data_IF_907711080386
#
_entry.id   IF_907711080386
#
_cell.length_a   1.000
_cell.length_b   1.000
_cell.length_c   1.000
_cell.angle_alpha   90.00
_cell.angle_beta   90.00
_cell.angle_gamma   90.00
#
_symmetry.space_group_name_H-M   'P 1'
#
loop_
_entity.id
_entity.type
_entity.pdbx_description
1 polymer ?
#
# COMPACT_ATOMS: atom_id res chain seq x y z
N UNK A 1 9.67 24.68 -25.30
CA UNK A 1 10.96 23.51 -25.06
C UNK A 1 11.80 24.65 -24.44
N UNK A 2 11.79 26.01 -24.72
CA UNK A 2 12.93 26.64 -23.49
C UNK A 2 12.05 27.32 -22.74
N UNK A 3 10.94 27.98 -22.98
CA UNK A 3 9.99 28.20 -21.80
C UNK A 3 9.67 27.84 -20.68
N UNK A 4 9.44 26.70 -20.88
CA UNK A 4 9.31 24.96 -20.25
C UNK A 4 10.40 24.81 -19.45
N UNK A 5 11.26 25.04 -19.90
CA UNK A 5 12.64 24.59 -19.30
C UNK A 5 13.30 25.66 -18.16
N UNK A 6 13.08 27.31 -18.22
CA UNK A 6 13.44 28.18 -17.66
C UNK A 6 12.16 28.61 -16.44
N UNK A 7 10.84 27.79 -16.48
CA UNK A 7 10.05 27.87 -15.87
C UNK A 7 10.16 26.73 -14.68
N UNK A 8 10.81 26.06 -14.66
CA UNK A 8 10.81 24.32 -14.18
C UNK A 8 12.76 24.88 -13.19
N UNK A 9 13.49 25.59 -13.81
CA UNK A 9 14.41 26.11 -13.20
C UNK A 9 14.49 27.60 -12.62
N UNK A 10 13.18 28.15 -12.38
CA UNK A 10 12.74 29.45 -11.47
C UNK A 10 12.00 28.43 -10.51
N UNK A 11 11.16 27.19 -10.92
CA UNK A 11 10.63 26.71 -9.65
C UNK A 11 11.36 26.48 -8.56
N UNK A 12 12.64 25.52 -9.59
CA UNK A 12 13.67 24.75 -8.34
C UNK A 12 14.44 25.68 -7.58
N UNK A 13 14.71 26.65 -8.43
CA UNK A 13 15.56 27.87 -7.47
C UNK A 13 14.45 28.20 -6.29
N UNK A 14 13.35 29.01 -6.80
CA UNK A 14 12.46 29.35 -5.59
C UNK A 14 12.10 28.28 -4.49
N UNK A 15 12.63 26.99 -5.08
CA UNK A 15 12.09 25.72 -3.71
C UNK A 15 12.96 25.98 -2.92
N UNK A 16 14.27 26.02 -3.42
CA UNK A 16 15.37 25.73 -2.99
C UNK A 16 16.05 26.97 -1.91
N UNK A 17 15.30 28.28 -2.26
CA UNK A 17 15.13 29.49 -1.40
C UNK A 17 14.36 29.30 -0.65
N UNK A 18 13.70 28.45 -0.93
CA UNK A 18 12.49 28.75 0.76
C UNK A 18 13.24 27.61 1.46
N UNK A 19 13.61 26.53 1.15
CA UNK A 19 14.16 25.35 1.63
C UNK A 19 15.44 26.29 2.66
N UNK A 20 16.15 27.02 2.37
CA UNK A 20 17.05 27.74 3.05
C UNK A 20 16.66 29.13 3.95
N UNK A 21 15.78 29.46 3.58
CA UNK A 21 14.63 30.39 4.52
C UNK A 21 13.82 29.54 5.53
N UNK A 22 13.96 28.21 5.17
CA UNK A 22 13.35 27.61 6.13
C UNK A 22 14.07 27.02 7.19
N UNK A 23 15.88 27.05 7.17
CA UNK A 23 16.53 26.59 7.66
C UNK A 23 17.34 27.84 8.55
N UNK A 24 16.72 29.13 8.27
CA UNK A 24 17.24 29.85 9.00
C UNK A 24 16.93 30.79 10.16
N UNK A 25 15.45 30.09 9.91
CA UNK A 25 14.46 30.05 11.49
C UNK A 25 14.87 29.19 12.54
N UNK A 26 15.28 29.21 13.24
CA UNK A 26 15.59 28.94 14.71
C UNK A 26 14.33 27.93 15.31
N UNK A 27 13.23 28.11 14.79
CA UNK A 27 11.72 27.16 14.86
C UNK A 27 11.79 25.81 14.41
N UNK A 28 12.22 25.63 13.12
CA UNK A 28 11.68 24.69 12.66
C UNK A 28 12.53 23.12 13.07
N UNK A 29 12.26 23.11 14.82
CA UNK A 29 12.89 21.69 15.39
C UNK A 29 12.34 20.57 14.74
N UNK A 30 13.43 19.96 14.11
CA UNK A 30 12.75 18.78 13.22
C UNK A 30 11.62 17.91 14.24
N UNK A 31 10.60 17.71 13.21
CA UNK A 31 9.11 16.88 14.04
C UNK A 31 9.97 15.88 14.78
N UNK A 32 11.39 15.23 15.01
CA UNK A 32 12.18 14.31 15.24
C UNK A 32 12.39 14.85 17.10
N UNK A 33 13.10 15.86 16.92
CA UNK A 33 13.48 17.00 17.78
C UNK A 33 12.68 17.18 18.76
N UNK A 34 11.60 17.74 18.21
CA UNK A 34 9.99 18.03 18.94
C UNK A 34 9.93 16.90 20.11
N UNK A 35 9.52 15.37 18.87
CA UNK A 35 9.13 14.47 19.85
C UNK A 35 10.22 13.60 20.58
N UNK A 36 11.33 14.05 20.61
CA UNK A 36 12.28 13.48 21.30
C UNK A 36 12.01 14.50 22.84
N UNK A 37 12.17 16.01 22.64
CA UNK A 37 11.81 16.76 23.74
C UNK A 37 10.69 16.38 24.83
N UNK A 38 9.34 16.44 23.69
CA UNK A 38 8.38 15.79 24.41
C UNK A 38 8.16 14.55 25.14
N UNK A 39 8.66 13.56 25.06
CA UNK A 39 9.35 12.47 24.92
C UNK A 39 9.89 11.87 26.25
N UNK A 40 11.02 13.16 26.39
CA UNK A 40 12.27 13.49 27.65
C UNK A 40 11.46 13.64 29.19
N UNK A 41 10.74 14.92 29.14
CA UNK A 41 9.73 15.09 30.07
C UNK A 41 8.72 14.05 30.85
N UNK A 42 8.34 13.34 29.63
CA UNK A 42 7.44 12.35 30.28
C UNK A 42 7.73 11.14 30.34
N UNK A 43 9.15 10.82 30.59
CA UNK A 43 10.00 9.66 30.51
C UNK A 43 10.77 9.67 31.96
N UNK A 44 11.55 11.11 31.92
CA UNK A 44 12.42 10.85 33.67
C UNK A 44 11.61 10.91 34.15
N UNK A 45 9.55 11.57 34.49
CA UNK A 45 9.33 11.73 35.66
C UNK A 45 8.62 10.85 36.07
N UNK A 46 8.06 9.60 34.90
CA UNK A 46 6.70 8.86 35.27
C UNK A 46 6.56 7.77 34.95
N UNK A 47 8.32 6.77 34.05
CA UNK A 47 8.50 5.95 33.72
C UNK A 47 7.63 4.97 33.08
N UNK A 48 7.10 5.79 32.12
CA UNK A 48 5.86 5.25 30.78
C UNK A 48 6.49 4.41 29.41
N UNK A 49 5.75 3.41 29.15
CA UNK A 49 6.07 2.82 27.91
C UNK A 49 5.68 3.75 26.58
N UNK A 50 6.21 3.93 25.82
CA UNK A 50 6.44 4.68 24.74
C UNK A 50 5.54 3.99 23.79
N UNK A 51 4.13 3.80 23.13
CA UNK A 51 3.97 3.67 21.96
C UNK A 51 3.35 4.93 21.11
N UNK A 52 4.17 4.53 19.64
CA UNK A 52 4.07 5.51 18.76
C UNK A 52 2.85 4.79 17.58
N UNK A 53 2.23 5.02 16.71
CA UNK A 53 1.02 5.16 16.19
C UNK A 53 0.71 5.66 15.15
N UNK A 54 0.08 5.01 13.92
CA UNK A 54 -0.26 5.82 12.84
C UNK A 54 -1.21 5.16 12.13
N UNK A 55 -1.71 5.87 10.95
CA UNK A 55 -2.77 5.34 10.30
C UNK A 55 -2.64 5.49 8.65
N UNK A 56 -2.37 4.52 7.75
CA UNK A 56 -2.01 5.27 6.03
C UNK A 56 -0.39 5.45 6.09
N UNK A 57 -0.69 6.55 4.90
CA UNK A 57 1.12 7.50 5.59
C UNK A 57 1.41 8.04 6.77
N UNK A 58 0.38 7.85 7.56
CA UNK A 58 0.96 8.27 9.00
C UNK A 58 1.69 6.80 9.60
N UNK A 59 1.43 5.62 9.21
CA UNK A 59 1.61 4.51 9.76
C UNK A 59 2.96 4.54 9.08
N UNK A 60 3.35 4.58 8.16
CA UNK A 60 4.55 4.69 7.76
C UNK A 60 5.92 5.48 8.48
N UNK A 61 5.25 6.97 8.63
CA UNK A 61 6.20 8.04 9.49
C UNK A 61 5.86 7.10 10.42
N UNK A 62 5.08 6.67 11.25
CA UNK A 62 5.19 6.38 12.87
C UNK A 62 6.18 5.25 12.71
N UNK A 63 6.38 4.29 11.91
CA UNK A 63 7.44 3.21 11.91
C UNK A 63 8.51 3.25 11.63
N UNK A 64 8.68 4.46 10.55
CA UNK A 64 10.22 5.06 10.29
C UNK A 64 10.60 6.02 11.46
N UNK A 65 9.77 6.76 12.31
CA UNK A 65 10.33 7.23 13.21
C UNK A 65 10.68 6.33 14.76
N UNK A 66 10.05 5.43 14.54
CA UNK A 66 10.13 4.42 15.61
C UNK A 66 11.47 3.52 15.86
N UNK A 67 11.82 3.44 14.46
CA UNK A 67 12.99 3.51 14.12
C UNK A 67 14.34 3.54 14.95
N UNK A 68 14.35 5.01 14.36
CA UNK A 68 15.20 5.94 15.03
C UNK A 68 14.87 6.32 16.77
N UNK A 69 14.36 6.40 17.13
CA UNK A 69 13.64 6.76 18.96
C UNK A 69 14.36 5.48 19.09
N UNK A 70 14.30 4.23 18.67
CA UNK A 70 14.39 3.11 19.43
C UNK A 70 16.07 3.36 19.96
N UNK A 71 16.90 3.73 19.18
CA UNK A 71 18.03 4.02 19.96
C UNK A 71 18.45 4.20 21.26
N UNK A 72 16.66 5.79 21.50
CA UNK A 72 17.02 6.37 22.41
C UNK A 72 16.27 5.47 23.46
N UNK A 73 14.61 4.67 23.44
CA UNK A 73 13.93 4.06 24.08
C UNK A 73 13.70 2.70 23.36
N UNK A 74 14.65 1.53 24.08
CA UNK A 74 14.66 0.42 23.48
C UNK A 74 13.36 -0.49 24.00
N UNK A 75 12.08 0.51 24.88
CA UNK A 75 10.64 -0.32 25.22
C UNK A 75 9.93 0.25 24.18
N UNK A 76 10.45 1.19 23.73
CA UNK A 76 9.32 1.50 22.67
C UNK A 76 8.75 0.87 21.57
N UNK A 77 7.15 0.65 21.20
CA UNK A 77 6.46 -0.03 20.36
C UNK A 77 5.50 0.78 19.19
N UNK A 78 5.05 0.10 18.55
CA UNK A 78 4.42 0.83 17.15
C UNK A 78 3.94 -0.20 16.63
N UNK A 79 2.91 0.34 16.93
CA UNK A 79 1.60 -0.13 15.99
C UNK A 79 1.12 1.06 14.92
N UNK A 80 1.20 0.23 13.56
CA UNK A 80 1.25 0.70 12.30
C UNK A 80 -0.18 0.72 11.90
N UNK A 81 -1.22 0.89 11.83
CA UNK A 81 -2.61 0.74 10.98
C UNK A 81 -2.78 0.78 9.35
N UNK A 82 -2.81 -0.01 8.47
CA UNK A 82 -2.92 -0.33 7.23
C UNK A 82 -1.35 1.02 6.67
N UNK A 83 -0.47 -0.05 7.28
CA UNK A 83 0.76 0.96 6.15
C UNK A 83 1.35 0.74 5.22
N UNK A 84 1.20 1.50 4.29
CA UNK A 84 1.64 1.13 3.13
C UNK A 84 2.63 -0.14 2.18
N UNK A 85 2.35 -0.80 1.96
CA UNK A 85 3.28 -1.99 1.32
C UNK A 85 4.45 -1.70 0.96
N UNK A 86 5.01 -0.44 -0.27
CA UNK A 86 6.22 -0.11 -0.29
C UNK A 86 7.00 0.26 0.68
N UNK A 87 7.14 -0.10 1.91
CA UNK A 87 7.74 0.49 3.12
C UNK A 87 9.14 0.13 3.00
N UNK A 88 9.52 -1.06 3.40
CA UNK A 88 10.65 -1.44 3.92
C UNK A 88 11.32 -2.96 3.26
N UNK A 89 12.42 -2.77 2.87
CA UNK A 89 13.08 -3.94 2.60
C UNK A 89 12.80 -5.24 2.85
N UNK A 90 13.30 -6.39 3.08
CA UNK A 90 12.23 -7.42 3.73
C UNK A 90 13.28 -7.52 4.89
N UNK A 91 14.50 -7.73 4.95
CA UNK A 91 15.33 -7.25 5.79
C UNK A 91 14.94 -6.34 6.44
N UNK A 92 14.70 -5.10 6.34
CA UNK A 92 14.29 -4.02 7.09
C UNK A 92 12.74 -4.52 7.98
N UNK A 93 11.81 -5.02 7.47
CA UNK A 93 10.66 -5.20 8.01
C UNK A 93 10.96 -7.12 9.05
N UNK A 94 11.82 -7.52 8.72
CA UNK A 94 12.48 -8.71 9.89
C UNK A 94 13.34 -7.81 10.95
N UNK A 95 14.40 -6.97 10.99
CA UNK A 95 14.36 -6.23 11.56
C UNK A 95 13.24 -5.57 12.97
N UNK A 96 12.20 -4.59 11.76
CA UNK A 96 11.37 -3.69 13.45
C UNK A 96 10.46 -4.78 13.65
N UNK A 97 10.53 -6.32 13.08
CA UNK A 97 9.13 -7.36 13.60
C UNK A 97 8.87 -7.30 15.49
N UNK A 98 10.50 -6.94 16.57
CA UNK A 98 10.89 -6.96 17.71
C UNK A 98 9.68 -6.01 18.15
N UNK A 99 9.56 -4.89 17.28
CA UNK A 99 9.09 -3.34 17.83
C UNK A 99 7.74 -2.70 17.29
N UNK A 100 7.66 -3.44 15.60
CA UNK A 100 6.33 -2.88 15.13
C UNK A 100 5.29 -3.98 15.06
N UNK A 101 4.28 -3.50 14.53
CA UNK A 101 2.98 -4.34 14.72
C UNK A 101 2.64 -3.43 13.22
N UNK A 102 2.43 -4.16 12.69
CA UNK A 102 1.29 -3.24 11.57
C UNK A 102 -0.14 -4.35 11.22
N UNK A 103 -0.67 -3.54 11.73
CA UNK A 103 -2.22 -4.41 11.34
C UNK A 103 -3.23 -4.15 10.28
N UNK A 104 -3.34 -5.09 9.20
CA UNK A 104 -3.90 -4.95 8.17
C UNK A 104 -5.23 -5.12 7.73
N UNK A 105 -5.97 -4.30 7.51
CA UNK A 105 -7.33 -5.20 7.09
C UNK A 105 -8.04 -5.94 5.81
N UNK A 106 -8.28 -6.73 5.56
CA UNK A 106 -8.99 -7.34 4.48
C UNK A 106 -8.03 -7.30 3.26
N UNK A 107 -8.52 -6.95 2.18
CA UNK A 107 -8.63 -6.87 0.83
C UNK A 107 -8.11 -4.83 0.63
N UNK A 108 -7.19 -3.94 1.63
CA UNK A 108 -6.66 -2.78 1.82
C UNK A 108 -5.98 -2.98 0.61
N UNK A 109 -6.11 -1.80 -0.10
CA UNK A 109 -5.09 -1.34 -1.33
C UNK A 109 -3.86 -1.13 -0.68
N UNK A 110 -3.95 0.04 -0.05
CA UNK A 110 -2.60 0.71 0.05
C UNK A 110 -1.46 -0.52 1.19
N UNK A 111 -1.88 -0.60 1.70
CA UNK A 111 -1.40 -2.14 2.40
C UNK A 111 -0.48 -2.86 1.43
N UNK A 112 -1.12 -2.76 0.22
CA UNK A 112 -0.61 -3.85 -0.73
C UNK A 112 0.25 -2.85 -2.30
N UNK A 113 0.39 -1.60 -1.57
CA UNK A 113 0.87 -0.72 -2.98
C UNK A 113 1.68 -1.08 -2.93
N UNK A 114 2.81 -1.31 -3.77
CA UNK A 114 4.00 -1.13 -4.37
C UNK A 114 4.38 -1.03 -6.01
N UNK A 115 5.94 -0.91 -5.84
CA UNK A 115 6.10 -0.67 -7.26
C UNK A 115 5.66 -2.07 -8.12
N UNK A 116 6.16 -3.32 -7.13
CA UNK A 116 6.46 -4.83 -8.06
C UNK A 116 4.79 -5.01 -8.35
N UNK A 117 3.62 -4.79 -7.17
CA UNK A 117 2.24 -4.98 -7.32
C UNK A 117 1.61 -3.98 -8.14
N UNK A 118 1.81 -2.67 -8.57
CA UNK A 118 1.39 -1.87 -9.58
C UNK A 118 2.19 -2.36 -10.84
N UNK A 119 3.23 -3.10 -10.88
CA UNK A 119 3.36 -3.80 -12.16
C UNK A 119 2.78 -4.45 -12.78
N UNK A 120 2.45 -5.28 -12.12
CA UNK A 120 1.73 -6.82 -11.91
C UNK A 120 0.20 -6.52 -12.16
N UNK A 121 -0.09 -5.31 -11.96
CA UNK A 121 -1.74 -4.74 -11.70
C UNK A 121 -1.54 -4.76 -13.41
N UNK A 122 -0.84 -3.31 -14.15
CA UNK A 122 -0.38 -3.53 -15.15
C UNK A 122 -0.22 -4.36 -16.34
N UNK A 123 0.38 -5.13 -16.26
CA UNK A 123 0.65 -6.40 -17.13
C UNK A 123 -0.57 -7.32 -17.31
N UNK A 124 -1.60 -7.61 -15.77
CA UNK A 124 -2.58 -8.31 -15.54
C UNK A 124 -3.76 -7.19 -16.56
N UNK A 125 -3.94 -5.44 -16.83
CA UNK A 125 -4.55 -4.80 -17.45
C UNK A 125 -4.32 -5.14 -18.83
N UNK A 126 -3.05 -5.34 -19.08
CA UNK A 126 -2.51 -5.61 -20.31
C UNK A 126 -3.29 -7.00 -20.93
N UNK A 127 -2.68 -7.48 -20.59
CA UNK A 127 -3.19 -9.07 -20.99
C UNK A 127 -4.62 -9.08 -20.76
N UNK A 128 -5.42 -8.63 -19.76
CA UNK A 128 -6.90 -8.61 -20.43
C UNK A 128 -7.42 -8.17 -21.02
N UNK A 129 -6.73 -6.75 -21.42
CA UNK A 129 -7.56 -6.03 -22.83
C UNK A 129 -6.90 -6.74 -24.03
N UNK A 130 -5.95 -7.45 -23.86
CA UNK A 130 -5.73 -8.52 -25.23
C UNK A 130 -6.05 -9.38 -25.21
N UNK A 131 -7.05 -9.80 -24.32
CA UNK A 131 -8.04 -10.71 -24.48
C UNK A 131 -9.38 -10.81 -24.58
N UNK A 132 -9.64 -9.01 -24.44
CA UNK A 132 -11.10 -8.90 -24.28
C UNK A 132 -11.26 -9.00 -25.64
N UNK A 133 -12.71 -9.97 -25.73
CA UNK A 133 -13.05 -10.18 -27.39
C UNK A 133 -14.69 -9.75 -27.63
N UNK A 134 -14.94 -8.68 -26.38
CA UNK A 134 -16.19 -7.88 -26.16
C UNK A 134 -16.29 -6.15 -26.64
N UNK A 135 -16.88 -6.16 -27.77
CA UNK A 135 -16.91 -4.67 -27.93
C UNK A 135 -17.56 -3.71 -26.88
N UNK A 136 -17.10 -2.61 -26.57
CA UNK A 136 -16.87 -1.32 -25.24
C UNK A 136 -18.50 -1.20 -25.05
N UNK A 137 -19.16 -1.06 -26.37
CA UNK A 137 -21.31 -0.51 -26.47
C UNK A 137 -21.81 -2.19 -25.81
N UNK A 138 -21.32 -3.22 -26.21
CA UNK A 138 -21.90 -4.28 -25.67
C UNK A 138 -21.65 -4.20 -23.88
N UNK A 139 -20.16 -4.10 -23.53
CA UNK A 139 -19.97 -3.23 -22.22
C UNK A 139 -20.59 -2.61 -21.30
N UNK A 140 -20.88 -1.53 -21.99
CA UNK A 140 -21.73 -0.51 -21.11
C UNK A 140 -22.91 -0.71 -21.48
N UNK A 141 -23.30 -1.28 -22.35
CA UNK A 141 -24.93 -1.71 -22.33
C UNK A 141 -25.15 -2.46 -20.92
N UNK A 142 -24.56 -3.53 -20.87
CA UNK A 142 -24.55 -4.26 -19.98
C UNK A 142 -24.71 -3.97 -18.31
N UNK A 143 -23.77 -2.57 -18.38
CA UNK A 143 -23.68 -2.15 -17.17
C UNK A 143 -25.09 -0.95 -17.39
N UNK A 144 -25.10 -0.42 -18.11
CA UNK A 144 -26.57 0.44 -18.34
C UNK A 144 -28.03 -0.47 -17.69
N UNK A 145 -27.86 -1.52 -18.52
CA UNK A 145 -28.66 -2.37 -17.68
C UNK A 145 -28.93 -3.43 -16.35
N UNK A 146 -27.69 -3.10 -15.71
CA UNK A 146 -27.83 -3.43 -14.56
C UNK A 146 -28.02 -5.09 -14.83
N UNK A 147 -27.47 -6.47 -16.20
CA UNK A 147 -27.21 -7.36 -16.42
C UNK A 147 -25.91 -7.77 -15.68
N UNK A 148 -24.97 -7.31 -15.05
CA UNK A 148 -23.80 -7.61 -14.30
C UNK A 148 -24.30 -7.84 -13.08
N UNK A 149 -25.47 -8.40 -12.39
CA UNK A 149 -26.26 -8.83 -11.06
C UNK A 149 -25.67 -10.38 -10.40
N UNK A 150 -25.14 -11.11 -11.86
CA UNK A 150 -24.44 -12.31 -11.36
C UNK A 150 -23.01 -12.36 -11.34
N UNK A 151 -22.32 -12.90 -10.35
CA UNK A 151 -20.91 -12.92 -10.00
C UNK A 151 -20.10 -14.38 -10.60
N UNK A 152 -21.59 -15.48 -10.47
CA UNK A 152 -21.32 -16.95 -10.55
C UNK A 152 -20.83 -17.39 -12.50
N UNK A 153 -20.92 -16.95 -13.11
CA UNK A 153 -21.07 -17.13 -14.72
C UNK A 153 -20.04 -15.51 -15.33
N UNK A 154 -18.89 -15.74 -15.33
CA UNK A 154 -18.06 -14.84 -15.63
C UNK A 154 -18.77 -14.64 -17.53
N UNK A 155 -19.07 -14.05 -17.75
CA UNK A 155 -18.88 -13.22 -18.75
C UNK A 155 -18.31 -13.66 -20.06
N UNK A 156 -18.39 -14.91 -21.25
CA UNK A 156 -17.52 -14.42 -21.87
C UNK A 156 -16.48 -13.13 -22.69
N UNK A 157 -15.81 -13.10 -21.94
CA UNK A 157 -15.58 -11.45 -21.88
C UNK A 157 -13.80 -11.42 -22.56
N UNK A 158 -13.30 -12.55 -21.91
CA UNK A 158 -11.85 -13.10 -22.52
C UNK A 158 -11.50 -14.46 -23.48
N UNK A 159 -11.13 -14.09 -24.60
CA UNK A 159 -10.73 -15.25 -25.21
C UNK A 159 -9.70 -16.30 -24.38
N UNK A 160 -9.37 -17.14 -24.60
CA UNK A 160 -8.14 -18.31 -24.32
C UNK A 160 -6.77 -17.26 -25.16
N UNK A 161 -5.88 -17.56 -24.14
CA UNK A 161 -4.72 -17.04 -24.52
C UNK A 161 -3.96 -17.59 -26.21
N UNK A 162 -4.10 -18.42 -26.55
CA UNK A 162 -3.79 -19.14 -27.87
C UNK A 162 -5.26 -18.67 -28.88
N UNK A 163 -6.07 -17.97 -28.65
CA UNK A 163 -7.06 -17.29 -29.75
C UNK A 163 -6.75 -15.60 -30.09
N UNK A 164 -5.89 -15.73 -28.93
CA UNK A 164 -5.60 -13.96 -28.75
C UNK A 164 -5.40 -14.03 -30.92
N UNK A 165 -5.72 -12.74 -31.19
CA UNK A 165 -5.13 -12.38 -32.55
C UNK A 165 -3.45 -11.96 -32.79
N UNK A 166 -2.70 -12.74 -34.14
CA UNK A 166 -1.78 -12.52 -34.16
C UNK A 166 -0.98 -11.08 -34.05
N UNK A 167 -1.65 -10.25 -34.83
CA UNK A 167 -0.96 -8.55 -34.30
C UNK A 167 -0.81 -8.10 -33.11
N UNK A 168 -1.76 -8.88 -32.19
CA UNK A 168 -2.28 -8.35 -30.93
C UNK A 168 -1.39 -9.30 -30.11
N UNK A 169 -1.09 -10.76 -30.50
CA UNK A 169 0.30 -11.13 -29.49
C UNK A 169 1.34 -10.67 -29.89
N UNK A 170 1.82 -9.74 -30.87
CA UNK A 170 3.26 -9.32 -31.26
C UNK A 170 3.64 -7.86 -30.33
N UNK A 171 2.67 -7.12 -30.09
CA UNK A 171 2.16 -6.12 -29.68
C UNK A 171 2.47 -6.34 -27.95
N UNK A 172 1.86 -7.21 -27.63
CA UNK A 172 1.86 -8.10 -26.24
C UNK A 172 3.11 -8.48 -25.76
N UNK A 173 3.77 -9.30 -26.79
CA UNK A 173 5.15 -9.63 -26.34
C UNK A 173 6.13 -9.04 -27.07
N UNK A 174 6.20 -7.97 -27.69
CA UNK A 174 6.60 -6.96 -27.68
C UNK A 174 7.08 -5.91 -26.02
N UNK A 175 5.78 -5.69 -25.75
CA UNK A 175 5.74 -4.85 -24.40
C UNK A 175 6.06 -6.03 -23.09
N UNK A 176 5.48 -7.31 -23.32
CA UNK A 176 6.35 -7.79 -22.24
C UNK A 176 7.86 -8.10 -22.58
N UNK A 177 8.57 -8.11 -23.22
CA UNK A 177 9.62 -7.99 -23.48
C UNK A 177 10.52 -6.87 -22.82
N UNK A 178 9.48 -5.70 -23.46
CA UNK A 178 10.51 -4.28 -22.48
C UNK A 178 10.20 -4.18 -20.76
N UNK A 179 8.85 -4.77 -20.50
CA UNK A 179 8.74 -4.85 -18.96
C UNK A 179 9.81 -6.04 -18.79
N UNK A 180 10.26 -6.87 -18.94
CA UNK A 180 11.12 -7.99 -18.55
C UNK A 180 12.51 -7.38 -18.45
N UNK A 181 12.89 -6.29 -19.11
CA UNK A 181 14.46 -5.32 -19.10
C UNK A 181 14.64 -4.63 -17.76
N UNK A 182 13.10 -4.36 -17.41
CA UNK A 182 12.87 -3.44 -16.35
C UNK A 182 13.04 -4.14 -14.98
N UNK A 183 12.47 -5.53 -15.16
CA UNK A 183 12.30 -6.34 -14.29
C UNK A 183 13.48 -6.82 -13.35
N UNK A 184 14.62 -6.54 -14.27
CA UNK A 184 15.88 -7.68 -13.28
C UNK A 184 16.23 -6.63 -12.06
N UNK A 185 15.82 -5.15 -11.75
CA UNK A 185 15.89 -5.26 -10.44
C UNK A 185 14.87 -5.22 -9.16
N UNK A 186 13.72 -6.12 -9.71
CA UNK A 186 12.61 -6.27 -8.82
C UNK A 186 12.66 -7.09 -7.71
N UNK A 187 13.87 -8.16 -7.31
CA UNK A 187 14.22 -8.57 -6.22
C UNK A 187 14.46 -7.41 -5.19
N UNK A 188 15.29 -6.30 -6.27
CA UNK A 188 15.72 -5.27 -4.73
C UNK A 188 14.63 -3.94 -4.69
N UNK A 189 13.28 -4.49 -5.71
CA UNK A 189 12.07 -3.63 -4.93
C UNK A 189 10.92 -4.37 -4.49
N UNK A 190 11.37 -5.73 -3.37
CA UNK A 190 10.40 -6.10 -3.12
C UNK A 190 10.29 -5.44 -1.64
N UNK A 191 9.15 -4.53 -1.70
CA UNK A 191 9.66 -3.54 -0.45
C UNK A 191 7.99 -4.14 -0.08
N UNK A 192 7.80 -4.16 1.34
CA UNK A 192 6.79 -4.40 2.54
C UNK A 192 6.24 -3.64 3.76
N UNK A 193 5.29 -4.18 4.19
CA UNK A 193 5.20 -2.96 5.58
C UNK A 193 6.02 -3.73 6.69
N UNK A 194 6.53 -2.99 7.31
CA UNK A 194 7.68 -3.07 8.75
C UNK A 194 6.60 -3.94 9.56
N UNK A 195 7.77 -4.57 10.08
CA UNK A 195 7.47 -5.55 11.51
C UNK A 195 6.51 -6.51 11.33
N UNK A 196 5.57 -7.13 12.23
CA UNK A 196 4.69 -8.26 12.12
C UNK A 196 3.75 -7.95 11.97
N UNK A 197 3.10 -8.94 10.90
CA UNK A 197 2.00 -8.14 10.30
C UNK A 197 0.84 -9.33 11.51
N UNK A 198 -0.34 -8.19 12.02
CA UNK A 198 -1.58 -8.82 11.66
C UNK A 198 -3.04 -8.53 10.87
N UNK A 199 -3.05 -9.47 10.69
CA UNK A 199 -4.03 -9.33 9.19
C UNK A 199 -5.31 -10.28 10.04
N UNK A 200 -6.22 -8.56 9.74
CA UNK A 200 -7.37 -9.12 9.66
C UNK A 200 -8.37 -9.19 8.94
N UNK A 201 -8.81 -10.72 9.24
CA UNK A 201 -9.34 -11.15 7.69
C UNK A 201 -10.85 -11.25 7.93
N UNK A 202 -11.48 -10.59 6.75
CA UNK A 202 -13.32 -10.62 6.79
C UNK A 202 -13.75 -12.27 6.35
N UNK A 203 -14.61 -12.66 7.30
CA UNK A 203 -15.49 -14.04 6.81
C UNK A 203 -16.83 -13.68 6.82
N UNK A 204 -17.61 -14.28 6.04
CA UNK A 204 -19.03 -14.32 5.62
C UNK A 204 -19.77 -15.40 6.46
N UNK A 205 -20.38 -15.50 7.37
CA UNK A 205 -21.40 -15.99 8.12
C UNK A 205 -22.54 -16.12 7.28
N UNK A 206 -22.84 -17.82 6.96
CA UNK A 206 -23.81 -17.79 6.05
C UNK A 206 -25.35 -17.69 6.16
N UNK A 207 -25.30 -17.21 7.41
CA UNK A 207 -26.73 -16.66 7.94
C UNK A 207 -27.32 -15.18 7.64
N UNK A 208 -26.29 -14.55 8.07
CA UNK A 208 -26.86 -13.41 8.10
C UNK A 208 -26.34 -12.28 7.55
N UNK A 209 -25.02 -12.73 6.29
CA UNK A 209 -24.25 -11.50 5.21
C UNK A 209 -23.25 -10.13 6.45
N UNK A 210 -23.48 -10.61 7.82
CA UNK A 210 -22.28 -9.47 8.53
C UNK A 210 -21.20 -10.12 8.12
N UNK A 211 -20.17 -9.09 8.07
CA UNK A 211 -18.79 -8.99 8.03
C UNK A 211 -18.16 -9.86 9.40
N UNK A 212 -17.60 -10.99 10.15
CA UNK A 212 -17.17 -11.14 10.70
C UNK A 212 -15.52 -10.86 10.50
N UNK A 213 -14.46 -10.96 11.67
CA UNK A 213 -12.85 -10.79 11.62
C UNK A 213 -12.65 -12.06 12.24
N UNK A 214 -11.68 -12.35 11.46
CA UNK A 214 -10.47 -13.26 12.47
C UNK A 214 -9.17 -12.43 12.03
N UNK A 215 -8.42 -12.43 13.37
CA UNK A 215 -6.88 -11.71 13.44
C UNK A 215 -5.86 -12.81 13.60
N UNK A 216 -5.24 -12.78 12.25
CA UNK A 216 -4.03 -13.45 12.29
C UNK A 216 -2.74 -13.07 11.95
N UNK A 217 -1.57 -14.05 12.54
CA UNK A 217 -0.24 -12.93 12.14
C UNK A 217 -0.13 -13.83 10.51
N UNK A 218 0.28 -13.01 9.74
CA UNK A 218 0.94 -13.43 7.80
C UNK A 218 1.67 -12.55 7.98
N UNK A 219 2.90 -13.05 6.65
CA UNK A 219 4.13 -12.81 6.63
C UNK A 219 4.26 -11.35 5.68
N UNK A 220 4.93 -10.40 6.08
CA UNK A 220 4.78 -9.31 4.74
C UNK A 220 5.19 -9.82 3.75
N UNK A 221 5.72 -10.42 3.09
CA UNK A 221 5.50 -11.01 1.71
C UNK A 221 4.09 -11.60 0.96
N UNK A 222 3.57 -12.02 1.79
CA UNK A 222 2.50 -12.98 1.67
C UNK A 222 1.03 -11.94 1.53
N UNK A 223 1.34 -10.70 2.08
CA UNK A 223 0.40 -9.51 1.91
C UNK A 223 0.77 -8.95 0.57
N UNK A 224 1.78 -8.65 0.07
CA UNK A 224 2.44 -7.95 -0.91
C UNK A 224 2.05 -9.08 -2.44
N UNK A 225 2.37 -10.16 -2.01
CA UNK A 225 2.48 -11.39 -2.88
C UNK A 225 1.18 -11.67 -3.72
N UNK A 226 -0.01 -11.35 -3.09
CA UNK A 226 -1.41 -11.43 -3.05
C UNK A 226 -2.15 -10.23 -4.07
N UNK A 227 -0.98 -9.29 -4.40
CA UNK A 227 -0.89 -8.63 -4.93
C UNK A 227 -2.47 -7.41 -5.09
N UNK A 228 -2.27 -6.43 -5.83
CA UNK A 228 -3.82 -5.57 -5.62
C UNK A 228 -4.77 -6.06 -6.37
N UNK A 229 -5.63 -6.44 -5.52
CA UNK A 229 -7.24 -7.03 -5.37
C UNK A 229 -8.18 -5.23 -5.28
N UNK A 230 -8.51 -5.43 -7.16
CA UNK A 230 -9.53 -4.80 -7.44
C UNK A 230 -11.08 -4.96 -7.22
N UNK A 231 -11.35 -4.69 -6.05
CA UNK A 231 -12.63 -4.73 -5.28
C UNK A 231 -13.40 -3.30 -5.15
N UNK A 232 -14.83 -3.39 -4.23
CA UNK A 232 -15.16 -2.23 -4.03
C UNK A 232 -15.28 -1.99 -2.43
N UNK A 233 -14.38 -3.04 -1.70
CA UNK A 233 -13.96 -2.68 -0.62
C UNK A 233 -12.80 -2.82 -0.37
N UNK A 234 -11.74 -2.54 -1.19
CA UNK A 234 -10.63 -2.21 -1.16
C UNK A 234 -10.05 -0.86 -0.44
N UNK A 235 -10.64 0.02 -0.71
CA UNK A 235 -10.79 1.21 -0.20
C UNK A 235 -11.03 1.73 0.60
N UNK A 236 -12.93 0.58 1.29
CA UNK A 236 -13.67 0.39 2.50
C UNK A 236 -12.61 -0.09 3.59
N UNK A 237 -11.89 -1.28 3.27
CA UNK A 237 -11.14 -2.13 4.64
C UNK A 237 -9.85 -0.96 4.51
N UNK A 238 -9.80 0.55 3.71
CA UNK A 238 -8.52 1.18 4.18
C UNK A 238 -9.06 2.43 5.16
N UNK A 239 -10.49 2.12 5.30
CA UNK A 239 -11.32 3.23 6.44
C UNK A 239 -11.16 3.02 8.00
N UNK A 240 -10.36 4.26 8.53
CA UNK A 240 -10.44 3.93 10.23
C UNK A 240 -11.88 3.44 10.38
N UNK A 241 -12.86 3.75 10.31
CA UNK A 241 -13.87 3.20 10.67
C UNK A 241 -14.14 1.67 10.58
N UNK A 242 -13.95 1.24 9.02
CA UNK A 242 -13.15 0.14 9.11
C UNK A 242 -12.75 -1.70 10.06
N UNK A 243 -11.31 -0.31 10.57
CA UNK A 243 -10.84 -1.16 11.32
C UNK A 243 -10.81 -1.15 12.84
N UNK A 244 -11.60 0.09 13.55
CA UNK A 244 -12.12 0.24 14.48
C UNK A 244 -13.34 -1.06 14.82
N UNK A 245 -13.84 -0.98 13.74
CA UNK A 245 -14.85 -2.19 13.59
C UNK A 245 -14.65 -3.01 13.62
N UNK A 246 -13.42 -4.01 12.49
CA UNK A 246 -13.02 -4.73 12.34
C UNK A 246 -12.14 -5.25 13.98
N UNK A 247 -11.28 -4.65 14.39
CA UNK A 247 -10.95 -4.62 15.68
C UNK A 247 -11.62 -5.16 16.90
N UNK A 248 -12.77 -4.35 17.12
CA UNK A 248 -13.31 -4.10 18.15
C UNK A 248 -14.25 -5.81 18.03
N UNK A 249 -14.48 -6.23 16.85
CA UNK A 249 -15.25 -7.68 16.43
C UNK A 249 -14.18 -9.21 16.04
N UNK A 250 -12.93 -8.48 16.09
CA UNK A 250 -12.09 -10.02 16.02
C UNK A 250 -12.09 -10.80 16.75
N UNK A 251 -11.95 -11.74 16.99
CA UNK A 251 -12.19 -13.31 17.54
C UNK A 251 -10.64 -13.85 17.79
#
# INVERSE_FOLDING_TARGET
VRKLSEEISLQSQRFTENLKALSQRNEVQFPLERAQSALFEALEILNYDIIVTGHSLGAAVASMISMRLRETYPSLHCFAFNPPGGLASPAIAQLTQNFCTSIIVGCDVISRLSIATVKSLIDDVALSLCRCNRPKLKIAMDILLGLRKNPQSAPETYCAIDEIDEEVRKVLQEYLSYAQLHAKDVDARMLCPMGNIVFLRPYMMQDDRTEEWDAVYADPSDIINEGIIVSKHSMQHHKISVLQHALASAK
#
